data_IF_614876316711
#
_entry.id   IF_614876316711
#
_cell.length_a   1.000
_cell.length_b   1.000
_cell.length_c   1.000
_cell.angle_alpha   90.00
_cell.angle_beta   90.00
_cell.angle_gamma   90.00
#
_symmetry.space_group_name_H-M   'P 1'
#
loop_
_entity.id
_entity.type
_entity.pdbx_description
1 polymer ?
#
# COMPACT_ATOMS: atom_id res chain seq x y z
N UNK A 1 -20.82 -1.72 4.01
CA UNK A 1 -20.41 -0.87 2.94
C UNK A 1 -18.79 -1.07 3.22
N UNK A 2 -18.29 -1.51 1.83
CA UNK A 2 -16.38 -1.73 2.22
C UNK A 2 -16.23 -0.03 1.84
N UNK A 3 -15.04 0.04 2.78
CA UNK A 3 -14.22 1.53 2.55
C UNK A 3 -13.05 0.96 1.79
N UNK A 4 -12.84 1.87 0.39
CA UNK A 4 -11.66 1.73 -0.28
C UNK A 4 -10.96 3.64 -0.17
N UNK A 5 -9.54 2.83 0.21
CA UNK A 5 -8.47 3.59 0.40
C UNK A 5 -7.54 3.68 -0.84
N UNK A 6 -6.75 4.63 -0.90
CA UNK A 6 -5.76 4.81 -2.20
C UNK A 6 -4.66 5.72 -1.70
N UNK A 7 -3.49 5.30 -1.42
CA UNK A 7 -2.04 5.83 -1.07
C UNK A 7 -1.20 6.25 -1.96
N UNK A 8 -0.91 6.95 -2.56
CA UNK A 8 0.53 7.56 -3.13
C UNK A 8 2.60 7.39 -2.68
N UNK A 9 2.33 6.76 -2.51
CA UNK A 9 3.64 6.32 -2.35
C UNK A 9 5.01 6.80 -3.15
N UNK A 10 5.82 7.27 -2.68
CA UNK A 10 7.16 7.91 -3.10
C UNK A 10 8.17 7.19 -2.43
N UNK A 11 8.93 6.10 -2.97
CA UNK A 11 10.18 5.79 -1.92
C UNK A 11 11.05 5.31 -2.60
N UNK A 12 12.42 5.43 -1.77
CA UNK A 12 13.57 4.32 -2.13
C UNK A 12 13.56 2.71 -2.37
N UNK A 13 13.62 2.63 -3.62
CA UNK A 13 13.53 0.60 -4.20
C UNK A 13 13.77 -0.05 -2.91
N UNK A 14 14.77 0.71 -2.09
CA UNK A 14 15.34 -0.59 -0.90
C UNK A 14 14.67 0.06 0.25
N UNK A 15 13.73 0.49 0.29
CA UNK A 15 12.98 1.09 1.82
C UNK A 15 11.42 0.36 1.25
N UNK A 16 11.05 0.04 -0.20
CA UNK A 16 9.70 -0.30 -0.20
C UNK A 16 9.19 -1.77 0.52
N UNK A 17 9.92 -2.70 0.64
CA UNK A 17 9.41 -3.86 1.32
C UNK A 17 9.06 -3.12 3.20
N UNK A 18 10.28 -2.45 3.42
CA UNK A 18 9.38 -1.84 4.46
C UNK A 18 8.48 -1.41 5.03
N UNK A 19 7.79 -0.49 3.85
CA UNK A 19 7.17 0.74 4.02
C UNK A 19 6.05 -0.20 3.89
N UNK A 20 6.14 -1.57 3.24
CA UNK A 20 4.82 -2.30 2.51
C UNK A 20 4.00 -3.00 4.05
N UNK A 21 5.29 -3.35 4.56
CA UNK A 21 5.20 -4.40 6.08
C UNK A 21 4.33 -3.52 7.09
N UNK A 22 5.15 -2.12 7.10
CA UNK A 22 4.26 -0.79 7.63
C UNK A 22 3.02 -0.85 7.65
N UNK A 23 2.16 -1.21 6.69
CA UNK A 23 1.30 -0.63 6.49
C UNK A 23 0.19 -1.86 7.12
N UNK A 24 0.58 -3.10 7.09
CA UNK A 24 -0.17 -4.13 7.78
C UNK A 24 -0.64 -3.71 9.33
N UNK A 25 -0.08 -3.44 10.03
CA UNK A 25 -0.44 -2.96 11.55
C UNK A 25 -1.80 -1.62 11.21
N UNK A 26 -2.51 -1.31 10.72
CA UNK A 26 -3.42 -0.18 10.88
C UNK A 26 -4.73 -0.66 10.88
N UNK A 27 -5.41 -1.77 10.79
CA UNK A 27 -6.31 -1.97 10.23
C UNK A 27 -6.88 -2.06 9.01
N UNK A 28 -6.14 -1.68 8.12
CA UNK A 28 -6.32 -1.09 6.95
C UNK A 28 -5.48 -2.75 5.85
N UNK A 29 -5.67 -3.22 5.20
CA UNK A 29 -5.95 -4.44 4.37
C UNK A 29 -5.07 -4.02 2.84
N UNK A 30 -3.81 -3.73 2.85
CA UNK A 30 -2.89 -4.32 1.32
C UNK A 30 -3.18 -4.56 0.54
N UNK A 31 -4.33 -4.33 -0.44
CA UNK A 31 -5.07 -5.48 -1.80
C UNK A 31 -3.93 -5.71 -3.23
N UNK A 32 -3.33 -3.93 -3.26
CA UNK A 32 -3.17 -4.02 -4.78
C UNK A 32 -2.09 -2.92 -4.64
N UNK A 33 -0.80 -2.88 -5.37
CA UNK A 33 0.00 -2.20 -5.68
C UNK A 33 0.14 -1.91 -6.99
N UNK A 34 0.23 -0.61 -7.59
CA UNK A 34 0.68 -0.61 -8.62
C UNK A 34 1.74 0.25 -9.04
N UNK A 35 2.89 -0.47 -9.92
CA UNK A 35 3.82 0.94 -10.39
C UNK A 35 3.50 2.07 -10.99
N UNK A 36 3.40 3.19 -10.69
CA UNK A 36 3.41 4.21 -11.44
C UNK A 36 4.96 5.10 -11.97
N UNK A 37 6.01 4.58 -12.00
CA UNK A 37 7.20 4.84 -12.06
C UNK A 37 7.46 5.06 -13.87
N UNK A 38 6.88 6.54 -13.88
CA UNK A 38 6.94 7.30 -15.36
C UNK A 38 8.21 6.74 -16.11
N UNK A 39 9.71 6.80 -15.80
CA UNK A 39 10.62 6.93 -16.48
C UNK A 39 11.64 5.55 -15.70
N UNK A 40 11.43 4.52 -15.96
CA UNK A 40 12.81 3.38 -15.49
C UNK A 40 13.74 3.86 -16.02
N UNK A 41 13.99 4.08 -17.04
CA UNK A 41 15.66 5.02 -17.62
C UNK A 41 16.43 5.99 -17.23
N UNK A 42 15.59 6.89 -16.84
CA UNK A 42 16.12 7.63 -15.21
C UNK A 42 16.89 6.81 -14.08
N UNK A 43 17.77 6.25 -13.94
CA UNK A 43 18.16 6.23 -12.53
C UNK A 43 17.86 6.37 -11.37
N UNK A 44 16.39 6.62 -11.01
CA UNK A 44 15.52 7.45 -9.82
C UNK A 44 15.67 6.36 -8.78
N UNK A 45 16.55 6.59 -7.82
CA UNK A 45 16.40 5.47 -6.82
C UNK A 45 15.18 5.74 -6.25
N UNK A 46 14.39 5.95 -6.51
CA UNK A 46 13.28 6.42 -5.74
C UNK A 46 12.35 6.05 -7.11
N UNK A 47 11.13 5.26 -6.54
CA UNK A 47 9.36 4.54 -7.50
C UNK A 47 8.70 5.17 -7.08
N UNK A 48 7.51 4.90 -7.70
CA UNK A 48 5.99 5.68 -7.44
C UNK A 48 5.42 4.97 -7.44
N UNK A 49 4.31 4.29 -6.00
CA UNK A 49 3.58 3.30 -6.25
C UNK A 49 2.07 4.10 -5.67
N UNK A 50 1.38 3.04 -6.70
CA UNK A 50 -0.54 3.46 -5.79
C UNK A 50 -0.88 2.28 -5.23
N UNK A 51 -1.00 2.05 -3.89
CA UNK A 51 -1.00 1.46 -3.10
C UNK A 51 -2.98 1.45 -2.68
N UNK A 52 -3.56 0.56 -2.89
CA UNK A 52 -4.60 0.59 -2.89
C UNK A 52 -4.85 -0.52 -1.16
N UNK A 53 -5.73 0.39 -0.33
CA UNK A 53 -6.27 -0.50 0.71
C UNK A 53 -7.66 -0.70 0.92
N UNK A 54 -8.29 -1.94 1.53
CA UNK A 54 -9.43 -1.93 2.18
C UNK A 54 -9.69 -1.92 3.57
N UNK A 55 -10.60 -1.17 4.17
CA UNK A 55 -11.06 -1.53 5.91
C UNK A 55 -11.58 -2.90 5.78
N UNK A 56 -11.09 -3.76 6.45
CA UNK A 56 -12.01 -4.82 6.71
C UNK A 56 -13.29 -4.61 7.47
N UNK A 57 -14.45 -4.91 7.13
CA UNK A 57 -15.64 -4.54 7.57
C UNK A 57 -15.84 -4.96 9.47
N UNK A 58 -15.84 -4.04 10.05
CA UNK A 58 -15.97 -4.36 11.49
C UNK A 58 -16.79 -5.36 11.95
N UNK A 59 -17.36 -6.75 10.83
CA UNK A 59 -18.32 -7.99 11.57
C UNK A 59 -17.08 -8.97 11.42
N UNK A 60 -15.44 -8.92 11.53
CA UNK A 60 -14.85 -10.20 11.97
C UNK A 60 -14.08 -9.87 13.46
N UNK A 61 -14.87 -9.55 13.89
CA UNK A 61 -14.72 -9.27 15.63
C UNK A 61 -15.58 -9.81 16.34
N UNK A 62 -16.41 -10.85 16.45
CA UNK A 62 -17.14 -11.78 17.40
C UNK A 62 -17.10 -13.16 17.39
N UNK A 63 -15.64 -13.52 17.43
CA UNK A 63 -15.40 -14.87 18.02
C UNK A 63 -16.37 -14.65 19.13
N UNK A 64 -17.79 -15.80 19.46
CA UNK A 64 -18.28 -15.90 20.45
C UNK A 64 -17.64 -17.13 20.51
#
# INVERSE_FOLDING_TARGET
MQIWEHRQLDVPENEMEQVLQSFGQNGWELVSVIDETIDPSRQTDRRMYRLFFKRPSAEAGTAD
#
